data_IF_797937782733
#
_entry.id   IF_797937782733
#
_cell.length_a   1.000
_cell.length_b   1.000
_cell.length_c   1.000
_cell.angle_alpha   90.00
_cell.angle_beta   90.00
_cell.angle_gamma   90.00
#
_symmetry.space_group_name_H-M   'P 1'
#
loop_
_entity.id
_entity.type
_entity.pdbx_description
1 polymer ?
#
# COMPACT_ATOMS: atom_id res chain seq x y z
N UNK A 1 2.22 -40.99 -71.70
CA UNK A 1 2.69 -40.64 -73.73
C UNK A 1 3.61 -39.14 -73.06
N UNK A 2 4.87 -39.77 -73.62
CA UNK A 2 5.79 -38.47 -74.63
C UNK A 2 5.70 -36.88 -74.01
N UNK A 3 7.04 -36.86 -73.86
CA UNK A 3 8.67 -36.88 -74.23
C UNK A 3 8.68 -35.33 -74.80
N UNK A 4 9.94 -34.92 -74.12
CA UNK A 4 11.02 -34.66 -74.89
C UNK A 4 11.92 -33.30 -74.45
N UNK A 5 12.74 -33.45 -73.66
CA UNK A 5 14.59 -32.68 -73.86
C UNK A 5 14.50 -31.82 -74.61
N UNK A 6 15.52 -30.86 -74.01
CA UNK A 6 17.00 -30.47 -74.84
C UNK A 6 17.10 -29.15 -74.31
N UNK A 7 18.44 -28.88 -73.47
CA UNK A 7 19.70 -28.62 -73.43
C UNK A 7 20.17 -27.84 -74.80
N UNK A 8 21.56 -27.16 -74.25
CA UNK A 8 22.21 -26.42 -74.61
C UNK A 8 22.57 -25.21 -74.10
N UNK A 9 23.47 -24.31 -73.58
CA UNK A 9 25.32 -25.07 -73.17
C UNK A 9 25.69 -23.50 -73.58
N UNK A 10 26.57 -23.03 -72.63
CA UNK A 10 27.86 -22.22 -72.59
C UNK A 10 27.84 -20.84 -73.48
N UNK A 11 28.29 -19.68 -72.72
CA UNK A 11 29.66 -19.56 -72.97
C UNK A 11 30.33 -18.53 -71.65
N UNK A 12 31.55 -18.37 -71.49
CA UNK A 12 32.47 -17.72 -70.58
C UNK A 12 32.77 -16.48 -71.35
N UNK A 13 32.91 -15.37 -70.51
CA UNK A 13 34.08 -13.96 -70.66
C UNK A 13 34.22 -13.63 -69.39
N UNK A 14 35.23 -13.70 -68.81
CA UNK A 14 36.24 -13.26 -67.66
C UNK A 14 36.00 -11.39 -68.06
N UNK A 15 35.87 -10.48 -67.37
CA UNK A 15 36.78 -9.39 -66.92
C UNK A 15 36.69 -8.81 -65.19
N UNK A 16 38.23 -8.69 -65.46
CA UNK A 16 38.70 -8.06 -63.68
C UNK A 16 38.41 -6.82 -63.37
N UNK A 17 37.45 -6.45 -62.49
CA UNK A 17 37.48 -4.58 -62.01
C UNK A 17 37.73 -4.71 -60.53
N UNK A 18 38.83 -3.63 -60.75
CA UNK A 18 39.43 -3.26 -58.87
C UNK A 18 37.84 -3.27 -57.88
N UNK A 19 38.54 -3.79 -56.83
CA UNK A 19 37.70 -3.67 -55.37
C UNK A 19 38.32 -2.09 -54.98
N UNK A 20 37.46 -1.43 -54.34
CA UNK A 20 38.05 -0.15 -53.84
C UNK A 20 37.24 -0.63 -52.52
N UNK A 21 38.13 -0.59 -51.47
CA UNK A 21 37.39 -1.55 -50.40
C UNK A 21 37.00 0.19 -49.62
N UNK A 22 35.98 0.65 -49.52
CA UNK A 22 35.46 2.16 -48.37
C UNK A 22 35.23 0.94 -47.38
N UNK A 23 35.96 1.16 -46.24
CA UNK A 23 35.43 0.69 -45.28
C UNK A 23 34.53 1.74 -44.29
N UNK A 24 33.13 1.76 -44.50
CA UNK A 24 32.25 2.81 -43.76
C UNK A 24 32.13 1.80 -42.70
N UNK A 25 32.60 1.99 -41.54
CA UNK A 25 32.27 1.85 -39.76
C UNK A 25 30.53 2.38 -39.78
N UNK A 26 30.25 1.16 -39.40
CA UNK A 26 28.97 1.11 -39.16
C UNK A 26 29.23 1.29 -37.38
N UNK A 27 29.32 2.22 -36.43
CA UNK A 27 28.84 2.32 -35.31
C UNK A 27 28.24 1.45 -34.67
N UNK A 28 28.14 0.64 -34.33
CA UNK A 28 27.10 -0.38 -33.98
C UNK A 28 26.78 0.53 -32.21
N UNK A 29 25.44 0.57 -32.09
CA UNK A 29 24.87 1.00 -31.75
C UNK A 29 24.36 -0.44 -30.58
N UNK A 30 25.14 -0.96 -29.82
CA UNK A 30 24.97 -1.40 -28.64
C UNK A 30 23.38 -1.04 -28.26
N UNK A 31 22.51 -1.54 -28.47
CA UNK A 31 21.37 -1.11 -28.08
C UNK A 31 21.29 -2.63 -27.23
N UNK A 32 22.09 -2.26 -26.07
CA UNK A 32 21.33 -2.78 -24.85
C UNK A 32 19.82 -3.21 -24.50
N UNK A 33 19.71 -4.65 -25.14
CA UNK A 33 18.37 -5.43 -25.23
C UNK A 33 18.44 -5.55 -23.72
N UNK A 34 18.14 -4.69 -23.17
CA UNK A 34 17.42 -4.68 -21.40
C UNK A 34 16.12 -5.59 -21.37
N UNK A 35 16.07 -6.46 -21.24
CA UNK A 35 14.83 -7.50 -20.84
C UNK A 35 13.83 -6.97 -20.16
N UNK A 36 12.85 -6.60 -20.48
CA UNK A 36 11.30 -6.63 -19.52
C UNK A 36 12.01 -6.03 -17.92
N UNK A 37 12.18 -5.15 -17.00
CA UNK A 37 11.70 -5.44 -16.03
C UNK A 37 10.87 -6.23 -14.91
N UNK A 38 11.37 -7.38 -14.84
CA UNK A 38 10.46 -8.28 -13.58
C UNK A 38 9.98 -7.58 -12.05
N UNK A 39 8.89 -7.54 -11.80
CA UNK A 39 8.73 -6.80 -10.52
C UNK A 39 7.51 -8.12 -10.05
N UNK A 40 8.18 -9.09 -8.94
CA UNK A 40 7.75 -9.88 -8.23
C UNK A 40 6.96 -9.14 -6.95
N UNK A 41 5.46 -8.99 -6.59
CA UNK A 41 4.54 -8.22 -6.00
C UNK A 41 3.94 -8.55 -4.98
N UNK A 42 4.04 -9.28 -3.57
CA UNK A 42 3.34 -10.18 -2.66
C UNK A 42 2.21 -8.52 -1.69
N UNK A 43 0.97 -8.56 -2.10
CA UNK A 43 0.14 -7.95 -1.83
C UNK A 43 -0.05 -8.51 -0.38
N UNK A 44 -0.96 -7.64 0.39
CA UNK A 44 -1.42 -8.40 2.00
C UNK A 44 -2.42 -8.99 1.27
N UNK A 45 -3.53 -8.47 1.01
CA UNK A 45 -4.56 -9.24 0.34
C UNK A 45 -5.77 -8.43 -0.32
N UNK A 46 -7.03 -8.03 0.14
CA UNK A 46 -8.23 -7.55 -0.02
C UNK A 46 -9.11 -6.91 1.14
N UNK A 47 -8.57 -6.48 1.87
CA UNK A 47 -9.25 -6.91 3.37
C UNK A 47 -10.06 -5.20 3.53
N UNK A 48 -9.48 -4.18 2.34
CA UNK A 48 -10.33 -3.24 2.89
C UNK A 48 -10.62 -2.12 1.41
N UNK A 49 -11.10 -1.17 0.67
CA UNK A 49 -11.30 -0.59 0.20
C UNK A 49 -9.80 0.38 -0.64
N UNK A 50 -9.49 0.54 0.52
CA UNK A 50 -7.68 0.79 0.86
C UNK A 50 -6.60 0.38 -0.20
N UNK A 51 -6.90 -1.07 0.21
CA UNK A 51 -6.25 -2.18 -0.40
C UNK A 51 -6.56 -2.66 -1.53
N UNK A 52 -7.69 -2.47 -1.96
CA UNK A 52 -8.02 -2.61 -3.00
C UNK A 52 -7.77 -1.37 -4.52
N UNK A 53 -7.84 0.04 -3.73
CA UNK A 53 -7.27 1.49 -4.90
C UNK A 53 -5.76 1.10 -4.36
N UNK A 54 -5.38 0.51 -3.99
CA UNK A 54 -3.75 0.05 -4.06
C UNK A 54 -3.37 -0.75 -4.48
N UNK A 55 -3.99 -1.83 -4.42
CA UNK A 55 -3.38 -3.05 -5.64
C UNK A 55 -3.69 -2.33 -7.04
N UNK A 56 -5.21 -2.09 -7.08
CA UNK A 56 -5.29 -1.12 -8.47
C UNK A 56 -4.15 -0.21 -9.03
N UNK A 57 -3.68 0.59 -8.55
CA UNK A 57 -2.70 1.92 -8.84
C UNK A 57 -1.52 0.85 -8.87
N UNK A 58 -1.12 -0.12 -8.00
CA UNK A 58 0.28 -0.72 -8.50
C UNK A 58 0.25 -1.73 -9.81
N UNK A 59 -1.02 -2.29 -10.32
CA UNK A 59 -1.80 -3.07 -11.28
C UNK A 59 -1.04 -2.27 -12.72
N UNK A 60 -2.22 -0.78 -12.77
CA UNK A 60 -1.96 -0.19 -13.79
C UNK A 60 -0.75 0.48 -13.74
N UNK A 61 0.36 0.69 -13.13
CA UNK A 61 1.28 1.61 -13.03
C UNK A 61 2.56 0.70 -13.45
N UNK A 62 2.36 -0.29 -13.22
CA UNK A 62 3.36 -1.75 -13.68
C UNK A 62 2.92 -1.67 -15.29
N UNK A 63 1.61 -1.64 -15.66
CA UNK A 63 1.31 -2.00 -17.23
C UNK A 63 1.91 -0.73 -17.89
N UNK A 64 1.38 0.57 -17.09
CA UNK A 64 1.96 2.03 -17.97
C UNK A 64 3.62 1.62 -18.01
N UNK A 65 4.06 1.84 -17.17
CA UNK A 65 5.71 1.74 -17.05
C UNK A 65 6.35 0.10 -18.04
N UNK A 66 5.45 -0.29 -18.66
CA UNK A 66 6.17 -1.88 -19.09
C UNK A 66 7.07 -2.72 -18.01
N UNK A 67 6.92 -2.73 -17.41
CA UNK A 67 6.72 -3.15 -16.20
C UNK A 67 6.19 -4.66 -15.83
N UNK A 68 7.00 -6.31 -16.39
CA UNK A 68 6.29 -7.50 -16.16
C UNK A 68 6.04 -7.50 -14.79
N UNK A 69 4.81 -7.51 -14.29
CA UNK A 69 4.61 -7.68 -12.77
C UNK A 69 3.87 -9.36 -12.49
N UNK A 70 4.94 -9.58 -11.68
CA UNK A 70 4.36 -11.21 -11.12
C UNK A 70 3.30 -10.83 -9.75
N UNK A 71 2.26 -11.03 -9.85
CA UNK A 71 1.35 -10.58 -8.53
C UNK A 71 1.17 -11.54 -8.12
N UNK A 72 0.94 -11.56 -6.26
CA UNK A 72 0.44 -12.37 -5.35
C UNK A 72 -0.49 -11.46 -4.25
N UNK A 73 -1.80 -12.08 -4.38
CA UNK A 73 -2.44 -11.96 -3.18
C UNK A 73 -2.00 -13.34 -2.00
N UNK A 74 -1.88 -12.58 -0.39
CA UNK A 74 -1.52 -13.10 0.59
C UNK A 74 -2.55 -13.75 1.27
N UNK A 75 -3.90 -12.89 1.03
CA UNK A 75 -5.15 -13.27 1.80
C UNK A 75 -5.07 -13.15 3.09
N UNK A 76 -4.24 -12.14 3.69
CA UNK A 76 -3.61 -11.97 5.52
C UNK A 76 -3.17 -12.57 5.99
N UNK A 77 -2.25 -13.64 5.39
CA UNK A 77 -1.64 -15.07 5.46
C UNK A 77 -0.16 -14.39 5.42
N UNK A 78 0.71 -14.50 6.58
CA UNK A 78 1.85 -13.64 6.34
C UNK A 78 2.91 -15.26 5.38
N UNK A 79 2.17 -16.61 5.59
CA UNK A 79 2.81 -17.63 5.21
C UNK A 79 2.86 -17.87 3.42
N UNK A 80 1.92 -16.96 3.10
CA UNK A 80 1.69 -17.25 1.63
C UNK A 80 2.25 -16.08 0.48
N UNK A 81 2.95 -14.59 1.56
CA UNK A 81 3.70 -13.71 1.47
C UNK A 81 5.08 -14.68 1.27
N UNK A 82 5.70 -15.15 2.53
CA UNK A 82 6.75 -15.63 2.10
C UNK A 82 6.91 -16.92 1.14
N UNK A 83 5.87 -17.65 1.06
CA UNK A 83 5.72 -18.79 -0.63
C UNK A 83 5.96 -17.69 -1.48
N UNK A 84 5.45 -16.62 -1.71
CA UNK A 84 5.28 -15.99 -2.94
C UNK A 84 6.67 -15.33 -3.10
N UNK A 85 7.65 -14.48 -2.31
CA UNK A 85 8.97 -14.28 -2.10
C UNK A 85 9.60 -15.19 -2.65
N UNK A 86 9.60 -16.65 -1.91
CA UNK A 86 10.45 -17.68 -2.70
C UNK A 86 10.20 -18.13 -4.21
N UNK A 87 8.62 -18.19 -4.36
CA UNK A 87 8.42 -18.36 -5.86
C UNK A 87 9.36 -16.99 -7.03
N UNK A 88 9.17 -15.88 -6.33
CA UNK A 88 9.91 -14.66 -7.31
C UNK A 88 11.62 -15.08 -7.34
N UNK A 89 11.93 -15.45 -6.02
CA UNK A 89 13.29 -15.71 -5.96
C UNK A 89 14.35 -16.93 -6.94
N UNK A 90 12.65 -17.44 -6.98
CA UNK A 90 13.64 -19.15 -7.96
C UNK A 90 12.87 -18.65 -9.49
N UNK A 91 11.71 -17.64 -9.60
CA UNK A 91 11.84 -17.03 -11.30
C UNK A 91 12.77 -15.85 -11.83
N UNK A 92 13.73 -16.09 -10.70
CA UNK A 92 14.72 -14.48 -10.71
C UNK A 92 14.52 -13.21 -11.01
N UNK A 93 13.42 -12.58 -10.36
CA UNK A 93 12.55 -11.46 -10.92
C UNK A 93 13.68 -10.40 -10.45
N UNK A 94 14.03 -9.40 -11.38
CA UNK A 94 15.05 -8.01 -11.12
C UNK A 94 14.20 -7.63 -9.64
N UNK A 95 13.22 -7.46 -9.26
CA UNK A 95 13.04 -6.51 -8.23
C UNK A 95 11.84 -7.37 -7.50
N UNK A 96 11.74 -7.55 -5.96
CA UNK A 96 11.30 -7.83 -4.98
C UNK A 96 10.41 -6.65 -4.28
N UNK A 97 9.18 -6.28 -4.37
CA UNK A 97 8.08 -5.63 -3.92
C UNK A 97 7.08 -6.21 -2.84
N UNK A 98 6.76 -5.67 -1.48
CA UNK A 98 5.83 -5.92 -0.59
C UNK A 98 4.98 -5.61 0.21
N UNK A 99 3.54 -5.38 0.57
CA UNK A 99 3.50 -4.87 1.59
C UNK A 99 3.33 -6.05 2.87
N UNK A 100 4.02 -5.85 4.14
CA UNK A 100 4.07 -6.91 4.89
C UNK A 100 2.96 -6.75 5.88
N UNK A 101 2.54 -8.25 5.64
CA UNK A 101 1.07 -8.58 6.69
C UNK A 101 1.66 -8.33 7.84
N UNK A 102 2.57 -8.37 8.86
CA UNK A 102 2.90 -8.28 10.12
C UNK A 102 4.65 -7.89 9.77
N UNK A 103 4.76 -6.76 10.93
CA UNK A 103 6.22 -6.11 11.25
C UNK A 103 7.27 -7.95 11.57
N UNK A 104 6.90 -8.85 11.89
CA UNK A 104 8.14 -9.71 12.53
C UNK A 104 8.11 -11.03 11.48
N UNK A 105 9.56 -11.31 11.70
CA UNK A 105 9.34 -12.63 10.66
C UNK A 105 10.28 -12.65 9.39
N UNK A 106 10.72 -11.71 8.88
CA UNK A 106 10.46 -11.40 7.79
C UNK A 106 12.79 -12.04 7.27
N UNK A 107 13.29 -11.93 8.67
CA UNK A 107 14.81 -11.65 8.29
C UNK A 107 15.39 -12.86 7.28
N UNK A 108 14.62 -14.57 7.58
CA UNK A 108 15.53 -15.61 6.72
C UNK A 108 15.00 -15.21 4.95
N UNK A 109 13.61 -15.31 5.14
CA UNK A 109 13.26 -15.14 3.59
C UNK A 109 13.65 -13.77 2.56
N UNK A 110 14.04 -12.75 3.31
CA UNK A 110 14.74 -11.52 3.21
C UNK A 110 16.65 -11.53 2.99
N UNK A 111 16.69 -12.66 3.82
CA UNK A 111 17.94 -13.29 3.36
C UNK A 111 18.22 -14.00 2.29
N UNK A 112 17.61 -14.29 2.42
CA UNK A 112 17.60 -15.51 0.76
C UNK A 112 17.81 -14.83 -0.69
N UNK A 113 16.44 -13.80 -0.44
CA UNK A 113 16.28 -12.74 -1.68
C UNK A 113 17.88 -12.28 -1.50
N UNK A 114 18.28 -11.59 -0.86
CA UNK A 114 19.71 -10.92 -0.86
C UNK A 114 20.76 -12.01 -1.01
N UNK A 115 20.85 -13.26 -0.92
CA UNK A 115 21.66 -14.24 -1.15
C UNK A 115 21.29 -14.29 -3.03
N UNK A 116 20.47 -14.07 -3.35
CA UNK A 116 19.57 -14.68 -4.47
C UNK A 116 20.41 -13.35 -5.66
N UNK A 117 21.10 -12.25 -5.13
CA UNK A 117 20.78 -11.04 -5.40
C UNK A 117 19.58 -10.24 -6.06
N UNK A 118 18.33 -10.53 -5.23
CA UNK A 118 17.24 -10.14 -5.53
C UNK A 118 17.23 -8.61 -4.95
N UNK A 119 16.99 -7.30 -5.05
CA UNK A 119 16.81 -5.99 -4.33
C UNK A 119 15.29 -6.38 -3.70
N UNK A 120 15.26 -5.93 -2.64
CA UNK A 120 13.67 -5.99 -1.82
C UNK A 120 13.15 -4.36 -1.68
N UNK A 121 12.09 -4.20 -2.01
CA UNK A 121 11.27 -3.31 -1.99
C UNK A 121 10.60 -3.23 -0.52
N UNK A 122 10.03 -2.68 0.27
CA UNK A 122 8.96 -2.31 1.19
C UNK A 122 8.28 -1.51 0.59
N UNK A 123 6.56 -1.88 0.69
CA UNK A 123 5.76 -0.49 0.14
C UNK A 123 4.19 -0.72 1.24
N UNK A 124 4.14 0.52 1.49
CA UNK A 124 2.91 0.80 2.72
C UNK A 124 3.41 0.59 4.29
N UNK A 125 3.90 -0.93 4.32
CA UNK A 125 3.89 -1.59 5.61
C UNK A 125 5.49 -1.77 6.14
N UNK A 126 6.34 -0.97 7.15
CA UNK A 126 7.30 -1.69 7.51
C UNK A 126 7.53 -2.53 7.97
N UNK A 127 8.95 -3.06 8.50
CA UNK A 127 9.04 -4.38 8.91
C UNK A 127 9.91 -3.78 10.24
N UNK A 128 10.01 -5.10 11.41
CA UNK A 128 11.12 -4.36 12.34
C UNK A 128 12.09 -5.85 12.08
N UNK A 129 12.88 -5.08 11.67
CA UNK A 129 14.09 -5.85 11.56
C UNK A 129 15.28 -5.31 12.01
N UNK A 130 16.30 -5.78 12.28
CA UNK A 130 17.34 -5.11 12.81
C UNK A 130 18.63 -4.59 11.96
N UNK A 131 18.54 -5.45 10.52
CA UNK A 131 19.14 -5.38 9.42
C UNK A 131 18.91 -4.94 8.44
N UNK A 132 18.91 -3.34 8.43
CA UNK A 132 18.23 -2.69 7.26
C UNK A 132 18.62 -3.05 6.04
N UNK A 133 19.77 -3.55 5.38
CA UNK A 133 20.41 -4.05 4.52
C UNK A 133 19.84 -5.11 3.88
N UNK A 134 18.42 -5.40 4.61
CA UNK A 134 17.32 -6.91 3.71
C UNK A 134 16.58 -6.29 2.82
N UNK A 135 16.52 -4.62 2.41
CA UNK A 135 15.45 -4.05 1.60
C UNK A 135 16.29 -2.63 0.72
N UNK A 136 15.89 -2.21 -0.01
CA UNK A 136 16.60 -1.14 -0.74
C UNK A 136 16.31 0.46 -0.09
N UNK A 137 14.28 0.44 0.15
CA UNK A 137 14.03 1.41 0.24
C UNK A 137 12.36 1.29 1.23
N UNK A 138 12.25 2.10 1.81
CA UNK A 138 10.38 2.18 2.21
C UNK A 138 9.70 3.03 1.47
N UNK A 139 8.62 2.91 1.07
CA UNK A 139 7.50 3.47 0.58
C UNK A 139 6.13 3.55 0.59
N UNK A 140 5.51 4.90 2.24
CA UNK A 140 4.73 4.68 2.27
C UNK A 140 4.33 5.83 3.66
N UNK A 141 3.69 5.93 4.37
CA UNK A 141 2.94 6.77 5.38
C UNK A 141 3.70 7.06 6.49
N UNK A 142 3.86 7.52 7.54
CA UNK A 142 4.03 7.62 9.01
C UNK A 142 3.18 7.75 9.61
N UNK A 143 2.69 6.28 9.56
CA UNK A 143 1.69 5.90 10.76
C UNK A 143 1.28 6.28 12.58
N UNK A 144 2.67 6.71 12.84
CA UNK A 144 3.10 7.43 14.32
C UNK A 144 2.30 9.19 14.13
N UNK A 145 2.80 9.59 12.90
CA UNK A 145 2.23 10.76 12.38
C UNK A 145 0.58 10.90 12.61
N UNK A 146 -0.01 10.12 11.24
CA UNK A 146 -1.13 9.86 11.89
C UNK A 146 -2.17 9.41 12.68
N UNK A 147 -1.81 8.94 13.28
CA UNK A 147 -2.36 8.56 14.63
C UNK A 147 -2.08 9.68 15.66
N UNK A 148 -0.88 10.69 15.62
CA UNK A 148 -0.74 11.90 16.33
C UNK A 148 -1.81 12.77 15.78
N UNK A 149 -2.11 13.03 14.77
CA UNK A 149 -3.16 13.82 14.28
C UNK A 149 -4.77 13.57 14.08
N UNK A 150 -5.07 12.09 14.91
CA UNK A 150 -5.90 11.75 15.10
C UNK A 150 -6.33 11.93 16.54
N UNK A 151 -5.23 12.14 17.20
CA UNK A 151 -5.30 12.78 18.51
C UNK A 151 -5.61 14.31 19.47
N UNK A 152 -4.99 14.74 18.11
CA UNK A 152 -4.82 16.31 18.06
C UNK A 152 -6.19 16.80 17.75
N UNK A 153 -6.88 16.27 17.08
CA UNK A 153 -8.38 16.33 16.55
C UNK A 153 -8.99 16.33 18.01
N UNK A 154 -8.87 15.19 18.42
CA UNK A 154 -9.74 14.39 19.43
C UNK A 154 -9.75 15.57 20.72
N UNK A 155 -8.21 15.98 20.99
CA UNK A 155 -8.28 16.99 22.00
C UNK A 155 -8.27 18.41 21.76
N UNK A 156 -8.40 18.55 20.41
CA UNK A 156 -9.08 19.82 20.11
C UNK A 156 -10.28 19.83 19.96
N UNK A 157 -11.40 19.06 20.01
CA UNK A 157 -12.72 18.32 19.74
C UNK A 157 -13.43 19.03 20.91
N UNK A 158 -12.42 17.98 22.18
CA UNK A 158 -12.80 17.78 23.72
C UNK A 158 -12.26 18.53 24.36
N UNK A 159 -11.42 20.03 23.95
CA UNK A 159 -10.56 20.39 25.02
C UNK A 159 -11.75 21.13 25.72
N UNK A 160 -12.80 21.94 25.74
CA UNK A 160 -13.65 22.14 26.31
C UNK A 160 -14.39 20.99 27.51
N UNK A 161 -14.44 19.78 27.30
CA UNK A 161 -15.31 19.10 28.13
C UNK A 161 -14.65 18.92 29.82
N UNK A 162 -15.46 18.81 30.59
CA UNK A 162 -14.72 19.06 31.90
C UNK A 162 -14.83 17.85 32.90
N UNK A 163 -15.43 16.60 32.20
CA UNK A 163 -15.56 15.40 32.36
C UNK A 163 -14.42 14.68 31.70
N UNK A 164 -14.65 13.31 32.32
CA UNK A 164 -14.20 12.13 31.54
C UNK A 164 -14.48 11.71 30.60
N UNK A 165 -13.75 11.94 28.81
CA UNK A 165 -13.80 11.31 27.42
C UNK A 165 -13.80 9.79 27.46
N UNK A 166 -14.67 9.31 26.73
CA UNK A 166 -14.77 7.81 26.90
C UNK A 166 -14.70 7.25 25.42
N UNK A 167 -13.08 7.05 25.34
CA UNK A 167 -12.86 6.30 23.66
C UNK A 167 -12.62 5.20 23.53
N UNK A 168 -13.47 4.39 22.46
CA UNK A 168 -13.31 2.84 22.13
C UNK A 168 -12.60 3.43 20.75
N UNK A 169 -11.08 2.15 20.76
CA UNK A 169 -10.51 2.27 19.32
C UNK A 169 -10.68 0.41 18.94
N UNK A 170 -10.81 0.67 17.83
CA UNK A 170 -11.09 -0.19 16.48
C UNK A 170 -9.27 -0.48 16.53
N UNK A 171 -8.77 -1.12 16.31
CA UNK A 171 -7.47 -1.31 15.98
C UNK A 171 -7.34 -1.78 14.63
N UNK A 172 -6.64 -2.20 13.70
CA UNK A 172 -5.74 -2.57 12.31
C UNK A 172 -5.57 -4.12 12.73
N UNK A 173 -5.05 -5.24 11.71
CA UNK A 173 -4.35 -6.03 11.85
C UNK A 173 -3.42 -6.27 13.01
N UNK A 174 -3.43 -7.06 14.40
CA UNK A 174 -2.90 -7.38 14.89
C UNK A 174 -0.72 -7.33 14.41
N UNK A 175 -0.38 -6.75 15.23
CA UNK A 175 0.77 -6.81 15.03
C UNK A 175 1.72 -6.33 13.48
N UNK A 176 0.61 -5.56 12.41
CA UNK A 176 0.87 -4.82 11.38
C UNK A 176 1.32 -3.35 11.91
N UNK A 177 2.35 -2.73 11.52
CA UNK A 177 2.63 -1.67 11.11
C UNK A 177 1.78 -0.69 11.51
N UNK A 178 1.00 -0.42 10.50
CA UNK A 178 -0.33 0.68 10.98
C UNK A 178 -1.16 0.49 12.16
N UNK A 179 -0.82 -0.77 12.70
CA UNK A 179 -1.52 -0.63 13.67
C UNK A 179 -1.05 -0.69 14.96
N UNK A 180 -0.29 -0.69 15.46
CA UNK A 180 1.25 -0.39 16.07
C UNK A 180 1.26 1.20 16.25
N UNK A 181 1.71 1.90 15.46
CA UNK A 181 2.37 3.08 14.82
C UNK A 181 0.72 3.87 14.71
N UNK A 182 -0.42 3.87 14.74
CA UNK A 182 -1.62 4.57 14.68
C UNK A 182 -1.97 4.74 16.02
N UNK A 183 -1.82 3.84 16.73
CA UNK A 183 -2.22 3.36 18.55
C UNK A 183 -0.78 4.30 19.41
N UNK A 184 0.22 4.10 18.61
CA UNK A 184 1.64 4.66 19.59
C UNK A 184 0.98 6.01 19.37
N UNK A 185 1.21 6.36 18.13
CA UNK A 185 0.65 8.47 17.68
C UNK A 185 -0.22 9.05 18.40
N UNK A 186 -1.74 7.97 18.50
CA UNK A 186 -2.87 8.62 19.29
C UNK A 186 -2.83 8.70 20.94
N UNK A 187 -1.96 7.55 21.33
CA UNK A 187 -1.80 7.23 22.54
C UNK A 187 -0.54 8.36 23.10
N UNK A 188 0.43 8.85 22.86
CA UNK A 188 1.52 10.16 22.98
C UNK A 188 0.61 11.18 23.27
N UNK A 189 -0.19 11.72 22.10
CA UNK A 189 -1.05 12.64 22.39
C UNK A 189 -2.34 12.89 23.58
N UNK A 190 -2.76 11.94 23.45
CA UNK A 190 -4.09 11.70 24.54
C UNK A 190 -3.40 11.49 26.20
N UNK A 191 -2.27 10.95 26.11
CA UNK A 191 -1.97 10.72 27.72
C UNK A 191 -1.55 12.10 28.15
N UNK A 192 -1.64 13.25 27.77
CA UNK A 192 -1.22 14.77 28.20
C UNK A 192 -2.09 15.26 29.18
N UNK A 193 -3.67 14.64 28.67
CA UNK A 193 -4.75 14.94 29.73
C UNK A 193 -4.93 13.51 30.38
N UNK A 194 -5.40 13.32 31.46
CA UNK A 194 -6.01 12.55 32.26
C UNK A 194 -7.71 11.91 31.93
N UNK A 195 -8.17 13.06 31.23
CA UNK A 195 -9.51 13.03 30.76
C UNK A 195 -10.20 12.03 29.87
N UNK A 196 -9.04 12.04 28.67
CA UNK A 196 -8.95 10.78 27.63
C UNK A 196 -8.96 9.59 28.05
N UNK A 197 -9.63 8.60 28.16
CA UNK A 197 -9.56 7.13 28.21
C UNK A 197 -9.74 6.71 27.32
N UNK A 198 -9.41 5.76 26.80
CA UNK A 198 -9.47 4.19 25.86
C UNK A 198 -10.02 3.09 26.89
N UNK A 199 -11.61 3.01 26.97
CA UNK A 199 -12.27 2.66 28.00
C UNK A 199 -11.93 0.92 27.46
N UNK A 200 -12.23 0.81 25.85
CA UNK A 200 -11.82 -0.42 25.23
C UNK A 200 -11.45 -0.32 23.95
N UNK A 201 -10.74 -1.49 23.50
CA UNK A 201 -9.88 -1.29 22.40
C UNK A 201 -9.69 -2.71 21.62
N UNK A 202 -9.82 -2.93 20.57
CA UNK A 202 -9.83 -4.21 20.01
C UNK A 202 -9.60 -4.39 18.34
N UNK A 203 -9.03 -5.47 18.25
CA UNK A 203 -8.90 -5.40 16.27
C UNK A 203 -9.91 -5.75 15.73
N UNK A 204 -10.09 -4.63 14.53
CA UNK A 204 -10.90 -5.09 13.53
C UNK A 204 -10.34 -5.46 12.37
N UNK A 205 -9.43 -5.86 12.08
CA UNK A 205 -8.92 -6.12 11.18
C UNK A 205 -8.77 -5.51 10.09
N UNK A 206 -9.11 -4.14 10.03
CA UNK A 206 -8.72 -3.37 9.33
C UNK A 206 -10.25 -3.81 8.43
N UNK A 207 -11.32 -4.62 8.43
CA UNK A 207 -12.41 -5.13 7.65
C UNK A 207 -13.52 -4.67 8.14
N UNK A 208 -14.51 -4.08 7.25
CA UNK A 208 -15.61 -3.24 7.43
C UNK A 208 -17.21 -4.35 8.28
N UNK A 209 -16.73 -5.66 8.22
CA UNK A 209 -17.46 -6.83 8.94
C UNK A 209 -17.11 -6.68 10.09
N UNK A 210 -15.44 -6.82 10.39
CA UNK A 210 -15.14 -6.96 11.85
C UNK A 210 -15.35 -5.48 12.60
N UNK A 211 -15.28 -4.56 12.10
CA UNK A 211 -15.14 -3.30 12.81
C UNK A 211 -16.71 -3.12 13.28
N UNK A 212 -17.85 -3.72 12.11
CA UNK A 212 -19.00 -3.83 12.88
C UNK A 212 -19.35 -4.68 14.41
N UNK A 213 -18.75 -5.61 14.27
CA UNK A 213 -18.70 -7.30 15.07
C UNK A 213 -18.47 -6.49 16.38
N UNK A 214 -17.08 -5.76 16.19
CA UNK A 214 -16.37 -5.23 17.35
C UNK A 214 -17.22 -4.12 17.96
N UNK A 215 -17.78 -3.37 17.65
CA UNK A 215 -18.72 -2.12 17.01
C UNK A 215 -20.09 -2.48 18.50
N UNK A 216 -20.49 -3.45 18.10
CA UNK A 216 -21.79 -4.10 18.48
C UNK A 216 -21.51 -4.37 19.89
N UNK A 217 -19.91 -5.39 20.10
CA UNK A 217 -19.50 -5.72 21.24
C UNK A 217 -19.26 -4.24 22.47
N UNK A 218 -18.63 -3.55 21.75
CA UNK A 218 -18.38 -2.30 22.59
C UNK A 218 -19.79 -1.52 23.34
N UNK A 219 -20.69 -1.17 22.18
CA UNK A 219 -21.84 -1.24 22.40
C UNK A 219 -22.95 -1.47 23.24
N UNK A 220 -22.70 -2.99 23.56
CA UNK A 220 -23.27 -3.39 24.44
C UNK A 220 -22.81 -3.74 26.00
N UNK A 221 -21.09 -3.70 25.73
CA UNK A 221 -20.50 -3.36 27.31
C UNK A 221 -19.95 -2.06 27.62
N UNK A 222 -20.27 -1.47 26.84
CA UNK A 222 -19.41 0.18 27.77
C UNK A 222 -20.58 1.31 27.20
N UNK A 223 -21.14 1.37 29.11
CA UNK A 223 -22.51 2.45 29.48
C UNK A 223 -22.66 3.67 28.56
N UNK A 224 -21.17 3.97 28.12
CA UNK A 224 -21.23 5.59 27.89
C UNK A 224 -19.80 5.48 26.68
N UNK A 225 -20.12 6.05 25.31
CA UNK A 225 -18.91 5.96 24.43
C UNK A 225 -19.31 7.50 23.99
N UNK A 226 -18.07 8.30 23.82
CA UNK A 226 -18.30 9.81 23.58
C UNK A 226 -17.16 9.39 21.86
N UNK A 227 -16.28 9.24 22.29
CA UNK A 227 -15.76 8.81 20.45
C UNK A 227 -15.21 7.62 20.27
N UNK A 228 -15.37 7.06 19.29
CA UNK A 228 -14.37 5.81 18.12
C UNK A 228 -13.64 6.40 17.61
N UNK A 229 -12.62 6.01 17.52
CA UNK A 229 -11.01 5.78 16.79
C UNK A 229 -10.67 4.92 16.15
N UNK A 230 -11.13 4.95 14.71
CA UNK A 230 -11.15 3.55 14.04
C UNK A 230 -9.56 3.87 13.08
N UNK A 231 -8.66 2.56 13.08
CA UNK A 231 -7.08 2.80 12.25
C UNK A 231 -7.52 3.25 10.64
N UNK A 232 -9.12 2.49 10.35
CA UNK A 232 -9.44 3.00 8.98
C UNK A 232 -10.80 2.95 8.72
N UNK A 233 -10.89 3.71 7.54
CA UNK A 233 -12.29 3.87 7.49
C UNK A 233 -13.48 2.71 7.00
N UNK A 234 -13.10 1.26 6.50
CA UNK A 234 -14.13 0.38 6.78
C UNK A 234 -14.09 -0.28 7.82
N UNK A 235 -13.87 -0.20 9.21
CA UNK A 235 -13.73 -0.60 10.15
C UNK A 235 -15.03 0.98 10.78
N UNK A 236 -14.74 1.90 10.50
CA UNK A 236 -15.26 3.45 11.00
C UNK A 236 -16.56 2.96 10.06
N UNK A 237 -16.64 2.65 9.03
CA UNK A 237 -18.02 2.28 7.82
C UNK A 237 -18.80 1.13 8.74
N UNK A 238 -18.20 0.09 8.88
CA UNK A 238 -18.47 -0.63 9.89
C UNK A 238 -19.42 -0.75 11.27
N UNK A 239 -18.48 0.49 12.04
CA UNK A 239 -19.16 0.47 13.24
C UNK A 239 -20.37 1.79 13.12
N UNK A 240 -20.01 2.43 11.88
CA UNK A 240 -21.42 3.38 11.84
C UNK A 240 -22.84 2.41 11.44
N UNK A 241 -22.87 1.36 10.98
CA UNK A 241 -23.87 0.54 10.81
C UNK A 241 -24.54 -0.09 12.25
N UNK A 242 -23.13 -0.70 12.98
CA UNK A 242 -23.97 -0.72 14.48
C UNK A 242 -24.03 0.11 15.58
N UNK A 243 -23.77 1.51 15.37
CA UNK A 243 -24.55 2.82 15.61
C UNK A 243 -25.76 2.68 15.69
N UNK A 244 -25.67 3.07 14.45
CA UNK A 244 -27.32 3.17 13.49
C UNK A 244 -27.81 1.92 13.94
N UNK A 245 -27.70 1.13 14.16
CA UNK A 245 -28.59 -0.53 14.41
C UNK A 245 -29.03 -0.19 16.11
N UNK A 246 -28.10 0.21 16.62
CA UNK A 246 -28.54 0.71 18.54
C UNK A 246 -29.07 1.54 18.58
N UNK A 247 -29.71 2.37 17.56
CA UNK A 247 -30.65 3.91 17.67
C UNK A 247 -29.83 4.74 18.09
N UNK A 248 -28.67 4.79 17.65
CA UNK A 248 -27.93 6.17 18.36
C UNK A 248 -27.86 7.13 16.64
N UNK A 249 -27.04 8.32 16.79
CA UNK A 249 -26.48 8.89 15.48
C UNK A 249 -25.02 8.91 15.58
N UNK A 250 -24.79 8.40 14.33
CA UNK A 250 -22.97 8.65 14.35
C UNK A 250 -22.33 9.87 13.69
N UNK A 251 -21.35 10.52 14.67
CA UNK A 251 -21.15 11.56 14.25
C UNK A 251 -21.49 12.51 15.43
N UNK A 252 -22.71 12.39 15.86
CA UNK A 252 -23.57 12.95 17.15
C UNK A 252 -23.28 12.43 18.65
N UNK A 253 -23.81 11.48 18.53
CA UNK A 253 -24.10 10.56 19.66
C UNK A 253 -22.80 10.04 20.34
N UNK A 254 -21.79 9.73 19.21
CA UNK A 254 -20.38 9.39 19.46
C UNK A 254 -20.20 9.67 17.89
N UNK A 255 -18.49 10.50 18.35
CA UNK A 255 -17.83 11.19 18.03
C UNK A 255 -16.60 10.06 16.72
N UNK A 256 -16.35 10.31 15.94
CA UNK A 256 -15.53 9.36 14.93
C UNK A 256 -14.60 10.22 14.02
N UNK A 257 -13.48 9.70 14.83
CA UNK A 257 -12.01 9.86 13.73
C UNK A 257 -11.67 8.68 13.07
N UNK A 258 -11.07 8.98 12.24
CA UNK A 258 -10.84 7.56 10.86
C UNK A 258 -9.47 8.13 10.42
N UNK A 259 -8.87 6.68 9.37
CA UNK A 259 -7.99 6.94 8.71
C UNK A 259 -8.23 6.52 7.40
N UNK A 260 -7.32 6.75 5.84
CA UNK A 260 -7.48 6.47 5.14
C UNK A 260 -8.21 7.67 4.03
N UNK A 261 -9.30 8.51 4.02
CA UNK A 261 -10.10 8.52 3.24
C UNK A 261 -10.18 8.41 1.88
N UNK A 262 -10.73 6.50 2.12
CA UNK A 262 -11.18 6.51 0.99
C UNK A 262 -12.62 6.99 0.75
N UNK A 263 -12.93 6.80 -0.43
CA UNK A 263 -14.56 7.67 -0.94
C UNK A 263 -15.46 7.36 -0.73
N UNK A 264 -15.92 6.10 0.23
CA UNK A 264 -16.79 5.46 1.14
C UNK A 264 -16.96 6.34 2.55
N UNK A 265 -15.42 6.56 2.98
CA UNK A 265 -15.30 7.09 4.28
C UNK A 265 -15.42 8.56 3.85
N UNK A 266 -14.54 9.18 2.93
CA UNK A 266 -15.21 10.60 2.86
C UNK A 266 -16.44 10.98 2.56
N UNK A 267 -17.73 10.50 1.89
CA UNK A 267 -19.24 10.31 1.65
C UNK A 267 -19.47 10.32 2.99
N UNK A 268 -19.48 9.49 3.85
CA UNK A 268 -19.80 9.70 5.28
C UNK A 268 -19.61 10.58 6.19
N UNK A 269 -18.16 11.03 6.11
CA UNK A 269 -17.70 12.51 6.52
C UNK A 269 -18.30 13.85 5.92
N UNK A 270 -18.83 13.79 5.01
CA UNK A 270 -19.37 15.04 4.13
C UNK A 270 -20.83 14.74 4.55
N UNK A 271 -21.51 13.93 5.17
CA UNK A 271 -22.68 13.13 5.64
C UNK A 271 -23.09 13.38 6.80
N UNK A 272 -21.30 14.30 7.74
CA UNK A 272 -21.60 14.08 9.16
C UNK A 272 -21.29 12.68 9.84
N UNK A 273 -21.40 11.77 9.28
CA UNK A 273 -21.32 10.81 10.14
C UNK A 273 -19.79 10.18 10.74
N UNK A 274 -19.20 10.95 10.01
CA UNK A 274 -17.43 10.89 10.68
C UNK A 274 -17.53 12.40 10.56
N UNK A 275 -16.34 12.26 11.89
CA UNK A 275 -16.10 13.94 11.99
C UNK A 275 -14.83 14.00 11.62
N UNK A 276 -14.05 13.36 11.41
CA UNK A 276 -12.21 13.44 10.71
C UNK A 276 -11.99 12.39 10.61
N UNK A 277 -11.18 12.69 9.19
CA UNK A 277 -10.55 11.65 8.81
C UNK A 277 -9.08 12.03 8.05
N UNK A 278 -8.06 11.35 8.93
CA UNK A 278 -6.13 11.56 8.50
C UNK A 278 -6.34 10.77 7.14
N UNK A 279 -5.89 11.21 6.16
CA UNK A 279 -5.38 10.60 5.07
C UNK A 279 -4.10 9.60 5.03
N UNK A 280 -4.28 8.50 4.70
CA UNK A 280 -3.13 7.34 4.20
C UNK A 280 -3.68 7.36 2.55
N UNK A 281 -2.47 7.71 1.51
CA UNK A 281 -2.86 7.71 0.33
C UNK A 281 -2.50 5.90 -0.21
N UNK A 282 -3.55 5.60 -0.83
CA UNK A 282 -3.12 4.04 -1.47
C UNK A 282 -2.45 3.93 -2.90
N UNK A 283 -2.69 5.46 -3.35
CA UNK A 283 -1.70 5.33 -4.82
C UNK A 283 -0.78 5.44 -5.24
N UNK A 284 0.68 4.44 -4.59
CA UNK A 284 1.98 4.36 -4.74
C UNK A 284 2.24 3.47 -5.91
N UNK A 285 1.51 3.39 -6.58
CA UNK A 285 1.87 2.53 -7.80
C UNK A 285 2.82 3.55 -8.70
N UNK A 286 2.62 4.81 -9.00
CA UNK A 286 3.64 5.25 -9.97
C UNK A 286 4.93 5.54 -9.74
N UNK A 287 4.89 5.79 -8.38
CA UNK A 287 6.11 5.73 -7.42
C UNK A 287 6.74 4.73 -7.36
N UNK A 288 6.70 3.36 -6.83
CA UNK A 288 6.90 2.12 -6.89
C UNK A 288 7.49 2.10 -8.04
N UNK A 289 6.58 2.60 -9.26
CA UNK A 289 7.30 1.45 -10.29
C UNK A 289 8.76 2.89 -10.88
N UNK A 290 8.68 4.23 -10.21
CA UNK A 290 10.13 4.45 -10.58
C UNK A 290 11.19 4.03 -9.98
N UNK A 291 10.75 3.71 -8.30
CA UNK A 291 11.72 3.40 -7.57
C UNK A 291 12.15 1.85 -7.95
N UNK A 292 11.40 0.79 -8.70
CA UNK A 292 11.97 -0.38 -9.20
C UNK A 292 12.76 -0.32 -10.60
N UNK A 293 12.38 0.60 -11.20
CA UNK A 293 13.15 0.89 -12.23
C UNK A 293 14.70 1.51 -11.85
N UNK A 294 14.63 2.28 -11.03
CA UNK A 294 16.04 2.79 -10.00
C UNK A 294 16.70 1.72 -9.78
N UNK A 295 16.13 0.65 -8.50
CA UNK A 295 16.55 -0.08 -8.49
C UNK A 295 17.05 -1.04 -9.25
N UNK A 296 16.16 -1.61 -10.44
CA UNK A 296 16.54 -2.79 -10.98
C UNK A 296 18.01 -2.01 -12.26
N UNK A 297 18.42 -0.76 -12.05
CA UNK A 297 19.32 -0.53 -12.99
C UNK A 297 20.86 -0.24 -11.81
N UNK A 298 20.25 -0.80 -10.44
CA UNK A 298 21.76 -0.60 -9.70
C UNK A 298 21.54 1.07 -9.10
N UNK A 299 20.82 1.93 -9.09
CA UNK A 299 20.82 3.49 -8.52
C UNK A 299 20.82 3.62 -7.27
N UNK A 300 21.10 4.20 -6.68
CA UNK A 300 20.95 4.59 -5.41
C UNK A 300 19.61 5.24 -5.37
N UNK A 301 18.46 4.57 -4.03
CA UNK A 301 17.37 5.26 -3.36
C UNK A 301 17.77 5.82 -2.59
N UNK A 302 16.37 7.20 -1.92
CA UNK A 302 16.65 6.89 -0.42
C UNK A 302 16.11 6.22 0.30
N UNK A 303 16.73 5.47 1.48
CA UNK A 303 16.44 5.03 2.66
C UNK A 303 14.21 4.37 2.72
N UNK A 304 14.20 5.96 2.66
CA UNK A 304 12.70 6.37 3.14
C UNK A 304 12.00 7.20 2.20
N UNK A 305 10.98 7.07 2.08
CA UNK A 305 9.88 8.23 1.32
C UNK A 305 8.75 8.08 1.52
N UNK A 306 8.72 9.16 2.55
CA UNK A 306 6.88 9.17 2.72
C UNK A 306 6.26 9.81 1.70
N UNK A 307 4.98 9.47 1.53
CA UNK A 307 3.66 9.81 1.26
C UNK A 307 3.42 11.69 1.61
N UNK A 308 2.57 12.19 0.87
CA UNK A 308 1.97 13.15 1.26
C UNK A 308 1.00 13.36 0.95
N UNK A 309 0.41 13.64 2.67
CA UNK A 309 -0.77 13.31 3.00
C UNK A 309 -1.77 14.24 3.85
N UNK A 310 -3.10 14.46 3.85
CA UNK A 310 -3.53 16.00 4.37
C UNK A 310 -4.81 15.40 5.53
N UNK A 311 -5.34 15.95 5.93
CA UNK A 311 -6.69 15.71 6.94
C UNK A 311 -7.96 16.75 6.23
N UNK A 312 -8.78 15.34 6.59
CA UNK A 312 -10.31 16.13 6.27
C UNK A 312 -11.73 16.08 7.24
N UNK A 313 -11.73 17.36 7.49
CA UNK A 313 -12.99 17.52 7.76
C UNK A 313 -14.52 17.47 6.87
N UNK A 314 -15.46 18.08 7.45
CA UNK A 314 -16.90 18.10 6.82
C UNK A 314 -16.82 18.64 5.34
N UNK A 315 -16.52 19.98 5.78
CA UNK A 315 -16.46 21.18 4.78
C UNK A 315 -15.21 20.69 3.02
N UNK A 316 -14.12 20.06 3.44
CA UNK A 316 -12.88 19.93 3.28
C UNK A 316 -13.51 18.47 1.83
N UNK A 317 -13.82 17.73 3.00
CA UNK A 317 -14.28 16.34 2.23
C UNK A 317 -15.47 16.95 1.29
N UNK A 318 -16.66 17.37 1.31
CA UNK A 318 -17.02 17.70 0.56
C UNK A 318 -17.15 18.54 -0.83
N UNK A 319 -15.69 19.27 -1.03
CA UNK A 319 -14.89 19.74 -1.96
C UNK A 319 -13.85 18.49 -2.39
N UNK A 320 -13.88 17.81 -1.78
CA UNK A 320 -12.27 16.76 -2.35
C UNK A 320 -13.17 15.37 -3.16
N UNK A 321 -15.02 15.38 -3.23
CA UNK A 321 -15.49 13.93 -3.16
C UNK A 321 -15.25 13.97 -4.47
N UNK A 322 -15.80 14.79 -5.42
CA UNK A 322 -16.01 15.20 -6.66
C UNK A 322 -14.40 14.20 -7.77
N UNK A 323 -13.59 14.79 -7.01
CA UNK A 323 -11.80 14.27 -7.84
C UNK A 323 -11.90 13.42 -7.14
N UNK A 324 -12.27 12.65 -5.93
CA UNK A 324 -11.39 11.66 -5.35
C UNK A 324 -11.45 10.27 -6.39
N UNK A 325 -10.21 9.74 -6.09
CA UNK A 325 -9.55 8.64 -6.93
C UNK A 325 -10.10 7.20 -6.38
N UNK A 326 -10.20 7.14 -5.04
CA UNK A 326 -10.09 6.30 -4.11
C UNK A 326 -11.02 5.90 -2.97
#
# INVERSE_FOLDING_TARGET
MNVLKKRWAAAAAAAAGLVLLTACGSGGSSGSSGGAVTLGFAQVGAESGWRTANTKSIQESAKAAGIELKFSDAQQKQENQISAIRSYIQQKVKVIAFSPVVESGWDTVLKEAKNANIPVILTDRAIDSPDKSLYKTFLGSDFVAEGKKAGQWLTKEFGSATGQVNIVELQGTTGSAPANDRKKGFAEVIAADPKYKIIASQTGEFTRAKGKEVMEAFLKSQPKIDVLYAHNDDMALGAIEAIEAAGKVPGKDIKIVSVDAVKDGMQALADGKINHIVECNPLLGPQLMDLVKKVAAGEQVPARIETQETEFDQASAKAALPSRQY
#
